data_IF_688059137629
#
_entry.id   IF_688059137629
#
_cell.length_a   1.000
_cell.length_b   1.000
_cell.length_c   1.000
_cell.angle_alpha   90.00
_cell.angle_beta   90.00
_cell.angle_gamma   90.00
#
_symmetry.space_group_name_H-M   'P 1'
#
loop_
_entity.id
_entity.type
_entity.pdbx_description
1 polymer ?
#
# COMPACT_ATOMS: atom_id res chain seq x y z
N UNK A 1 -11.30 11.26 19.51
CA UNK A 1 -9.96 10.05 19.64
C UNK A 1 -9.87 10.28 18.04
N UNK A 2 -8.72 10.89 17.33
CA UNK A 2 -8.12 10.83 15.93
C UNK A 2 -8.23 9.29 15.88
N UNK A 3 -8.46 8.67 14.82
CA UNK A 3 -8.04 7.69 14.38
C UNK A 3 -6.40 7.63 13.37
N UNK A 4 -5.90 6.67 13.37
CA UNK A 4 -4.74 6.67 12.69
C UNK A 4 -5.02 6.64 11.77
N UNK A 5 -4.35 7.30 10.62
CA UNK A 5 -3.81 7.34 9.14
C UNK A 5 -2.47 7.42 8.96
N UNK A 6 -2.55 6.76 8.21
CA UNK A 6 -1.07 6.86 7.58
C UNK A 6 -1.09 7.56 5.81
N UNK A 7 -0.30 8.57 6.14
CA UNK A 7 -0.60 9.94 4.84
C UNK A 7 0.04 9.65 3.45
N UNK A 8 -0.52 10.16 3.17
CA UNK A 8 0.50 9.86 1.11
C UNK A 8 1.13 10.95 0.78
N UNK A 9 2.73 10.62 2.32
CA UNK A 9 3.14 10.71 1.43
C UNK A 9 4.35 10.44 0.95
N UNK A 10 5.55 10.80 -0.04
CA UNK A 10 6.49 10.49 -0.40
C UNK A 10 7.46 10.19 0.45
N UNK A 11 7.75 8.59 -0.10
CA UNK A 11 8.73 7.81 0.63
C UNK A 11 9.99 8.76 0.42
N UNK A 12 11.26 8.48 1.32
CA UNK A 12 12.60 8.66 0.77
C UNK A 12 13.36 8.00 -0.58
N UNK A 13 13.84 9.00 -0.84
CA UNK A 13 14.13 8.40 -2.85
C UNK A 13 15.26 7.52 -2.63
N UNK A 14 16.12 7.30 -1.56
CA UNK A 14 17.24 6.84 -1.58
C UNK A 14 17.74 5.80 -0.44
N UNK A 15 18.13 5.17 -0.59
CA UNK A 15 18.62 4.37 0.87
C UNK A 15 17.81 3.42 1.28
N UNK A 16 17.24 2.78 0.53
CA UNK A 16 16.26 1.85 0.48
C UNK A 16 16.55 0.02 0.17
N UNK A 17 16.01 -0.55 1.42
CA UNK A 17 16.48 -2.15 1.48
C UNK A 17 15.16 -3.14 1.30
N UNK A 18 15.10 -3.46 -0.07
CA UNK A 18 14.10 -4.54 -0.14
C UNK A 18 13.91 -5.83 0.50
N UNK A 19 12.55 -5.50 1.38
CA UNK A 19 12.97 -6.73 2.51
C UNK A 19 11.51 -7.89 2.58
N UNK A 20 10.83 -7.69 1.30
CA UNK A 20 10.41 -8.56 0.98
C UNK A 20 9.86 -8.84 -0.48
N UNK A 21 9.65 -9.71 -1.27
CA UNK A 21 9.88 -10.26 -2.94
C UNK A 21 8.32 -9.81 -2.82
N UNK A 22 7.82 -10.00 -4.46
CA UNK A 22 6.89 -10.35 -5.05
C UNK A 22 5.99 -11.29 -4.27
N UNK A 23 4.58 -11.05 -3.82
CA UNK A 23 3.43 -12.10 -3.29
C UNK A 23 2.14 -11.87 -3.77
N UNK A 24 1.61 -12.78 -4.39
CA UNK A 24 0.66 -12.81 -5.15
C UNK A 24 -0.57 -12.71 -3.61
N UNK A 25 -1.58 -12.10 -3.39
CA UNK A 25 -2.44 -11.79 -2.25
C UNK A 25 -4.00 -12.30 -2.86
N UNK A 26 -4.50 -11.65 -4.34
CA UNK A 26 -5.48 -12.65 -5.30
C UNK A 26 -5.14 -12.64 -6.14
N UNK A 27 -5.48 -13.69 -6.84
CA UNK A 27 -5.60 -14.65 -8.35
C UNK A 27 -7.22 -14.68 -8.83
N UNK A 28 -7.90 -14.39 -8.85
CA UNK A 28 -9.41 -14.39 -9.29
C UNK A 28 -9.26 -14.44 -11.07
N UNK A 29 -10.41 -14.69 -11.30
CA UNK A 29 -10.80 -14.46 -12.82
C UNK A 29 -11.03 -12.98 -12.72
N UNK A 30 -10.71 -12.40 -14.22
CA UNK A 30 -10.32 -11.06 -14.18
C UNK A 30 -10.19 -10.07 -13.33
N UNK A 31 -9.28 -10.39 -12.17
CA UNK A 31 -8.67 -9.79 -11.12
C UNK A 31 -7.50 -10.61 -10.61
N UNK A 32 -6.49 -9.66 -10.51
CA UNK A 32 -5.19 -9.67 -9.75
C UNK A 32 -4.51 -8.64 -8.89
N UNK A 33 -4.37 -9.38 -7.29
CA UNK A 33 -3.33 -8.39 -6.55
C UNK A 33 -2.51 -9.16 -6.10
N UNK A 34 -1.24 -8.05 -6.29
CA UNK A 34 0.26 -8.99 -5.71
C UNK A 34 0.63 -7.53 -5.10
N UNK A 35 1.32 -8.05 -3.69
CA UNK A 35 2.40 -6.88 -3.02
C UNK A 35 3.59 -7.15 -3.75
N UNK A 36 3.68 -6.12 -4.81
CA UNK A 36 5.32 -6.39 -5.84
C UNK A 36 6.36 -6.48 -5.09
N UNK A 37 6.36 -5.41 -4.03
CA UNK A 37 7.42 -4.94 -3.05
C UNK A 37 7.32 -4.35 -2.08
N UNK A 38 7.97 -5.31 -0.67
CA UNK A 38 8.15 -4.06 0.19
C UNK A 38 10.01 -3.35 0.39
N UNK A 39 9.82 -2.34 0.56
CA UNK A 39 11.01 -1.51 0.68
C UNK A 39 11.24 -1.35 2.43
N UNK A 40 12.24 -1.46 2.95
CA UNK A 40 12.81 -0.52 4.10
C UNK A 40 13.33 0.51 4.18
N UNK A 41 13.52 1.88 4.55
CA UNK A 41 14.32 3.12 4.86
C UNK A 41 14.22 2.84 6.45
N UNK A 42 15.45 4.17 7.03
CA UNK A 42 15.38 4.04 8.12
C UNK A 42 14.53 4.75 8.86
N UNK A 43 13.74 5.65 8.02
CA UNK A 43 12.47 6.27 8.57
C UNK A 43 10.99 5.67 8.79
N UNK A 44 11.02 4.57 8.06
CA UNK A 44 9.79 3.65 7.38
C UNK A 44 10.00 2.12 6.71
N UNK A 45 8.57 2.41 5.91
CA UNK A 45 8.17 0.96 5.06
C UNK A 45 7.74 1.69 3.71
N UNK A 46 7.75 1.17 2.78
CA UNK A 46 7.23 1.58 1.48
C UNK A 46 6.23 0.11 0.58
N UNK A 47 5.34 0.11 1.30
CA UNK A 47 4.48 -1.10 -0.02
C UNK A 47 4.42 -0.69 -1.09
N UNK A 48 4.26 -1.30 -2.23
CA UNK A 48 4.28 -1.28 -3.37
C UNK A 48 3.11 -2.44 -4.09
N UNK A 49 2.35 -1.91 -4.39
CA UNK A 49 1.21 -3.21 -4.73
C UNK A 49 0.82 -3.11 -6.36
N UNK A 50 0.96 -4.23 -7.05
CA UNK A 50 0.14 -4.38 -8.47
C UNK A 50 -1.64 -4.60 -8.30
N UNK A 51 -2.17 -3.89 -9.12
CA UNK A 51 -3.35 -4.53 -8.85
C UNK A 51 -3.38 -4.34 -11.29
N UNK A 52 -4.12 -5.42 -11.44
CA UNK A 52 -4.79 -5.83 -12.52
C UNK A 52 -5.77 -6.34 -12.85
N UNK A 53 -6.89 -5.36 -13.57
CA UNK A 53 -8.49 -5.95 -13.47
C UNK A 53 -8.40 -6.08 -15.18
N UNK A 54 -9.06 -7.00 -15.45
CA UNK A 54 -9.39 -6.97 -16.98
C UNK A 54 -10.99 -7.09 -17.20
N UNK A 55 -11.49 -7.44 -18.46
CA UNK A 55 -12.79 -7.92 -18.67
C UNK A 55 -13.90 -6.65 -18.36
N UNK A 56 -14.77 -7.42 -18.32
CA UNK A 56 -15.99 -5.97 -18.09
C UNK A 56 -15.86 -5.08 -16.17
N UNK A 57 -15.02 -5.97 -15.87
CA UNK A 57 -14.76 -5.31 -14.80
C UNK A 57 -13.22 -4.41 -14.61
N UNK A 58 -12.83 -3.59 -15.97
CA UNK A 58 -11.67 -3.46 -15.77
C UNK A 58 -12.58 -1.82 -16.87
N UNK A 59 -13.04 -2.09 -17.30
CA UNK A 59 -14.71 -1.11 -17.85
C UNK A 59 -15.16 -0.29 -17.20
N UNK A 60 -15.50 -0.66 -16.05
CA UNK A 60 -16.27 -0.29 -14.47
C UNK A 60 -15.30 0.36 -13.92
N UNK A 61 -13.89 -0.29 -13.60
CA UNK A 61 -13.13 0.86 -12.68
C UNK A 61 -12.89 1.80 -13.53
N UNK A 62 -12.71 2.29 -14.95
CA UNK A 62 -12.56 3.37 -15.61
C UNK A 62 -13.24 4.58 -15.28
N UNK A 63 -14.67 4.40 -15.10
CA UNK A 63 -15.74 5.05 -15.42
C UNK A 63 -15.96 5.54 -13.74
N UNK A 64 -16.10 4.73 -13.07
CA UNK A 64 -15.85 5.02 -11.34
C UNK A 64 -14.84 5.60 -10.75
N UNK A 65 -13.98 5.49 -11.01
CA UNK A 65 -12.42 6.17 -10.23
C UNK A 65 -12.23 7.77 -10.85
N UNK A 66 -12.62 8.53 -9.78
CA UNK A 66 -12.24 9.47 -9.67
C UNK A 66 -10.54 10.19 -9.42
N UNK A 67 -9.67 10.61 -9.75
CA UNK A 67 -8.63 11.00 -9.35
C UNK A 67 -8.53 11.86 -7.78
N UNK A 68 -7.77 11.07 -7.19
CA UNK A 68 -7.65 11.56 -5.77
C UNK A 68 -6.55 13.02 -6.10
N UNK A 69 -7.64 13.82 -6.10
CA UNK A 69 -7.68 15.23 -5.79
C UNK A 69 -6.68 15.77 -5.04
N UNK A 70 -7.22 15.66 -3.51
CA UNK A 70 -6.48 15.94 -2.56
C UNK A 70 -6.31 14.79 -1.91
N UNK A 71 -5.10 14.32 -1.36
CA UNK A 71 -4.81 13.26 -0.64
C UNK A 71 -5.06 13.41 0.74
N UNK A 72 -5.82 14.87 1.35
CA UNK A 72 -6.02 14.81 3.24
C UNK A 72 -7.32 14.87 2.75
N UNK A 73 -8.38 14.90 1.27
CA UNK A 73 -9.58 14.47 1.88
C UNK A 73 -9.93 13.09 2.98
N UNK A 74 -10.68 13.38 3.72
CA UNK A 74 -10.92 12.34 4.38
C UNK A 74 -12.54 11.68 3.56
N UNK A 75 -13.29 12.04 2.85
CA UNK A 75 -14.49 12.14 2.59
C UNK A 75 -13.88 11.06 1.11
N UNK A 76 -12.90 11.66 0.57
CA UNK A 76 -12.72 10.93 -0.87
C UNK A 76 -11.86 9.22 -0.68
N UNK A 77 -12.73 8.50 -0.26
CA UNK A 77 -12.73 7.02 -0.08
C UNK A 77 -12.88 6.12 -1.48
N UNK A 78 -13.49 6.74 -2.60
CA UNK A 78 -14.15 5.69 -3.01
C UNK A 78 -13.63 5.43 -4.86
N UNK A 79 -12.70 5.49 -4.79
CA UNK A 79 -11.92 5.12 -6.06
C UNK A 79 -10.63 4.40 -6.48
N UNK A 80 -10.25 3.83 -5.30
CA UNK A 80 -8.79 3.05 -5.48
C UNK A 80 -8.99 1.74 -4.33
N UNK A 81 -7.96 0.92 -4.57
CA UNK A 81 -7.61 -0.25 -3.46
C UNK A 81 -7.85 0.58 -2.06
N UNK A 82 -8.51 0.14 -1.80
CA UNK A 82 -8.49 0.65 -0.27
C UNK A 82 -7.00 -0.39 0.56
N UNK A 83 -6.57 0.09 1.60
CA UNK A 83 -5.77 -0.65 2.26
C UNK A 83 -5.36 -0.06 3.67
N UNK A 84 -5.78 -1.06 4.47
CA UNK A 84 -5.65 -0.95 5.94
C UNK A 84 -3.94 -1.37 6.55
N UNK A 85 -3.49 -1.08 7.39
CA UNK A 85 -2.21 -1.25 7.89
C UNK A 85 -2.32 -0.86 9.37
N UNK A 86 -2.16 -2.20 10.16
CA UNK A 86 -1.87 -2.85 11.26
C UNK A 86 -0.90 -2.88 11.61
N UNK A 87 -0.06 -1.87 12.43
CA UNK A 87 1.64 -1.86 12.46
C UNK A 87 1.99 -1.92 13.83
N UNK A 88 2.07 -2.91 14.63
CA UNK A 88 2.00 -2.18 16.15
C UNK A 88 1.07 -2.13 17.12
N UNK A 89 1.14 -1.11 17.74
CA UNK A 89 -0.25 -0.21 18.21
C UNK A 89 -0.49 0.85 17.33
N UNK A 90 -0.19 0.97 15.74
CA UNK A 90 -0.93 1.77 15.25
C UNK A 90 -1.59 1.31 14.12
N UNK A 91 -2.95 1.46 13.92
CA UNK A 91 -4.06 0.84 12.85
C UNK A 91 -5.10 1.93 12.08
N UNK A 92 -5.31 1.70 10.81
CA UNK A 92 -5.78 2.88 9.70
C UNK A 92 -5.39 2.45 8.44
N UNK A 93 -6.46 3.10 7.88
CA UNK A 93 -6.23 3.41 6.18
C UNK A 93 -4.46 3.95 5.88
N UNK A 94 -4.11 3.64 4.45
CA UNK A 94 -2.98 3.81 4.09
C UNK A 94 -3.48 4.69 3.07
N UNK A 95 -3.29 5.83 2.91
CA UNK A 95 -3.42 6.80 1.65
C UNK A 95 -2.25 6.22 0.76
N UNK A 96 -2.68 5.89 -0.86
CA UNK A 96 -1.66 5.93 -1.70
C UNK A 96 -0.62 7.22 -1.92
N UNK A 97 0.37 7.14 -1.96
CA UNK A 97 1.30 8.97 -2.80
C UNK A 97 1.30 8.38 -3.92
N UNK A 98 1.28 7.51 -4.73
CA UNK A 98 0.68 7.32 -6.13
C UNK A 98 -0.11 6.52 -6.49
N UNK A 99 -1.15 6.85 -7.25
CA UNK A 99 -2.22 5.96 -7.27
C UNK A 99 -2.75 6.23 -8.92
N UNK A 100 -1.96 6.31 -9.74
CA UNK A 100 -2.26 7.22 -11.36
C UNK A 100 -2.04 5.60 -11.97
N UNK A 101 -3.28 5.10 -12.87
CA UNK A 101 -3.71 3.65 -13.28
C UNK A 101 -2.16 4.07 -14.53
N UNK A 102 -1.49 2.96 -15.51
CA UNK A 102 -0.80 2.98 -16.23
C UNK A 102 -1.59 3.82 -17.65
N UNK A 103 -0.95 4.72 -18.40
CA UNK A 103 -1.98 5.05 -19.27
C UNK A 103 -2.33 3.88 -20.37
N UNK A 104 -3.25 3.43 -20.56
CA UNK A 104 -3.86 3.01 -21.81
C UNK A 104 -4.23 4.17 -22.69
N UNK A 105 -3.76 3.69 -23.93
CA UNK A 105 -3.89 4.57 -25.18
C UNK A 105 -5.08 4.09 -26.12
N UNK A 106 -5.26 2.95 -25.98
CA UNK A 106 -6.95 2.47 -26.56
C UNK A 106 -8.14 2.41 -25.89
N UNK A 107 -8.42 2.69 -24.57
CA UNK A 107 -9.23 3.02 -23.63
C UNK A 107 -9.99 1.69 -23.14
N UNK A 108 -9.58 0.25 -23.76
CA UNK A 108 -10.13 -0.87 -23.70
C UNK A 108 -9.25 -2.14 -23.19
N UNK A 109 -8.57 -1.48 -22.68
CA UNK A 109 -7.17 -2.68 -22.37
C UNK A 109 -7.47 -2.42 -20.99
N UNK A 110 -6.92 -4.17 -20.23
CA UNK A 110 -6.90 -4.24 -18.68
C UNK A 110 -6.46 -2.63 -17.79
N UNK A 111 -6.95 -2.24 -16.86
CA UNK A 111 -6.99 -1.46 -16.11
C UNK A 111 -5.46 -1.94 -15.35
N UNK A 112 -4.79 -1.30 -15.15
CA UNK A 112 -3.42 -1.81 -14.13
C UNK A 112 -3.29 -0.43 -13.44
N UNK A 113 -2.75 -0.74 -12.44
CA UNK A 113 -2.28 0.74 -11.50
C UNK A 113 -1.52 0.02 -10.09
N UNK A 114 -0.13 1.02 -10.10
CA UNK A 114 0.91 0.26 -8.92
C UNK A 114 0.86 1.24 -7.98
N UNK A 115 -0.30 1.08 -6.59
CA UNK A 115 -0.19 2.05 -6.05
C UNK A 115 0.84 1.70 -4.86
N UNK A 116 1.15 2.72 -4.09
CA UNK A 116 2.13 2.96 -3.03
C UNK A 116 1.77 3.99 -2.35
N UNK A 117 1.81 2.81 -0.83
CA UNK A 117 2.12 3.47 0.52
C UNK A 117 3.24 3.39 1.20
N UNK A 118 3.51 4.47 1.99
CA UNK A 118 4.03 5.13 2.51
C UNK A 118 4.08 4.80 4.55
N UNK A 119 4.60 3.98 5.03
CA UNK A 119 3.96 3.61 6.08
C UNK A 119 5.17 4.09 7.27
N UNK A 120 5.33 5.18 7.52
CA UNK A 120 6.33 5.92 8.51
C UNK A 120 7.08 5.81 9.06
N UNK A 121 6.97 4.12 9.90
CA UNK A 121 7.70 3.29 10.78
C UNK A 121 7.93 2.05 10.31
N UNK A 122 8.48 0.86 11.07
CA UNK A 122 9.01 -0.04 10.52
C UNK A 122 8.38 -0.96 11.82
N UNK A 123 7.55 -1.90 11.54
CA UNK A 123 7.28 -2.50 12.97
C UNK A 123 8.59 -3.24 13.77
N UNK A 124 8.06 -3.02 15.19
CA UNK A 124 9.15 -3.53 16.19
C UNK A 124 8.84 -4.91 16.45
N UNK A 125 8.07 -5.22 16.16
CA UNK A 125 7.34 -7.08 15.86
C UNK A 125 8.25 -7.75 14.84
N UNK A 126 8.50 -6.37 13.63
CA UNK A 126 9.17 -7.43 12.62
C UNK A 126 7.89 -8.19 11.96
N UNK A 127 6.87 -7.79 11.68
CA UNK A 127 5.47 -7.92 11.01
C UNK A 127 4.45 -7.00 10.94
N UNK A 128 3.89 -7.02 10.09
CA UNK A 128 2.12 -6.08 9.72
C UNK A 128 1.17 -7.21 9.23
N UNK A 129 -0.03 -6.65 9.66
CA UNK A 129 -1.02 -7.07 8.79
C UNK A 129 -1.56 -5.78 7.58
N UNK A 130 -1.89 -6.29 6.42
CA UNK A 130 -2.06 -6.18 5.25
C UNK A 130 -3.91 -6.36 5.26
N UNK A 131 -4.67 -5.09 5.50
CA UNK A 131 -6.25 -4.98 4.62
C UNK A 131 -6.23 -4.99 3.21
N UNK A 132 -6.66 -5.56 2.88
CA UNK A 132 -6.89 -4.99 1.19
C UNK A 132 -8.51 -4.94 0.70
N UNK A 133 -9.31 -4.00 0.30
CA UNK A 133 -10.17 -4.24 -0.43
C UNK A 133 -10.68 -3.14 -1.62
N UNK A 134 -11.29 -3.67 -2.16
CA UNK A 134 -11.93 -2.43 -3.43
C UNK A 134 -13.27 -3.20 -3.93
N UNK A 135 -14.86 -2.66 -2.92
CA UNK A 135 -15.77 -3.89 -3.55
C UNK A 135 -16.24 -3.30 -4.14
N UNK A 136 -16.19 -2.29 -5.68
CA UNK A 136 -16.58 -2.22 -6.73
C UNK A 136 -15.87 -2.50 -7.68
N UNK A 137 -14.75 -3.53 -7.64
CA UNK A 137 -14.32 -4.11 -8.85
C UNK A 137 -14.11 -5.86 -8.62
N UNK A 138 -14.93 -6.33 -7.03
CA UNK A 138 -15.39 -7.42 -6.75
C UNK A 138 -14.08 -8.13 -5.65
N UNK A 139 -13.21 -7.07 -5.23
CA UNK A 139 -12.29 -7.18 -4.38
C UNK A 139 -13.05 -7.35 -2.93
N UNK A 140 -13.35 -8.18 -2.84
CA UNK A 140 -13.33 -8.56 -0.82
C UNK A 140 -12.50 -8.14 -0.01
N UNK A 141 -12.72 -8.10 1.23
CA UNK A 141 -11.71 -7.46 2.45
C UNK A 141 -10.68 -8.81 2.30
N UNK A 142 -9.68 -8.82 1.96
CA UNK A 142 -8.64 -9.56 1.97
C UNK A 142 -7.48 -9.29 3.12
N UNK A 143 -7.27 -9.84 4.25
CA UNK A 143 -6.15 -9.67 5.35
C UNK A 143 -5.08 -10.90 4.85
N UNK A 144 -3.87 -10.64 5.44
CA UNK A 144 -2.93 -11.50 5.08
C UNK A 144 -1.82 -10.45 6.20
N UNK A 145 -0.69 -11.46 6.92
CA UNK A 145 0.05 -10.83 7.58
C UNK A 145 1.19 -10.79 6.92
N UNK A 146 1.93 -9.72 6.47
CA UNK A 146 3.31 -9.87 5.76
C UNK A 146 4.72 -10.05 6.85
N UNK A 147 5.28 -11.14 6.53
CA UNK A 147 6.65 -11.41 8.10
C UNK A 147 7.97 -10.31 7.19
N UNK A 148 8.50 -9.22 8.28
CA UNK A 148 9.76 -8.57 7.31
C UNK A 148 10.98 -8.97 8.15
N UNK A 149 11.00 -9.59 9.60
CA UNK A 149 11.88 -9.87 10.42
C UNK A 149 12.40 -8.37 10.76
N UNK A 150 13.21 -8.41 12.01
CA UNK A 150 13.86 -7.34 12.21
C UNK A 150 14.06 -6.07 11.28
N UNK A 151 14.40 -4.95 11.98
CA UNK A 151 14.64 -3.51 11.03
C UNK A 151 15.91 -3.66 10.55
N UNK A 152 16.33 -3.44 8.85
CA UNK A 152 17.43 -4.01 9.08
C UNK A 152 18.51 -2.44 8.67
N UNK A 153 17.86 -1.43 9.39
CA UNK A 153 18.52 -0.30 9.98
C UNK A 153 18.80 -0.91 11.27
N UNK A 154 20.14 -0.08 11.86
CA UNK A 154 20.09 -0.16 13.21
C UNK A 154 19.72 1.12 13.92
N UNK A 155 18.68 0.38 15.29
CA UNK A 155 18.11 1.48 16.06
C UNK A 155 19.52 2.07 16.96
N UNK A 156 19.55 2.77 16.32
CA UNK A 156 20.27 4.02 17.95
C UNK A 156 19.46 4.12 18.49
N UNK A 157 19.96 2.38 19.57
CA UNK A 157 19.78 3.17 21.41
C UNK A 157 20.70 4.10 21.70
N UNK A 158 20.54 5.51 22.23
CA UNK A 158 21.56 6.02 22.51
C UNK A 158 22.41 5.30 23.43
N UNK A 159 23.92 5.22 22.91
CA UNK A 159 25.23 5.24 23.81
C UNK A 159 24.61 5.07 25.32
N UNK A 160 25.32 4.73 25.73
CA UNK A 160 26.05 4.61 27.36
C UNK A 160 26.30 6.01 27.15
N UNK A 161 25.68 6.47 28.89
CA UNK A 161 26.07 7.86 29.43
C UNK A 161 26.72 7.12 30.74
N UNK A 162 27.96 6.86 30.29
CA UNK A 162 28.78 5.88 31.80
C UNK A 162 29.31 7.37 32.41
N UNK A 163 28.72 7.97 33.25
CA UNK A 163 29.53 8.75 34.26
C UNK A 163 28.67 8.78 35.78
#
# INVERSE_FOLDING_TARGET
>A
MRRHRWPALAPPTTGGIAVHAAMPIVAEKDLTLELSAATAFAAGLLLRFALCVTGVRADLVRYETRPLTNALDWSAQWSYLAVCILSDDLGGPADPFHSIPEPDPEGSGPYRTTPQHWIGTYPTTGSLTVITSWPQVGLHPTSFTLTLGPSPFPTTFGSDAHR
#
